data_IF_464211300530
#
_entry.id   IF_464211300530
#
_cell.length_a   1.000
_cell.length_b   1.000
_cell.length_c   1.000
_cell.angle_alpha   90.00
_cell.angle_beta   90.00
_cell.angle_gamma   90.00
#
_symmetry.space_group_name_H-M   'P 1'
#
loop_
_entity.id
_entity.type
_entity.pdbx_description
1 polymer ?
#
# COMPACT_ATOMS: atom_id res chain seq x y z
N UNK A 1 9.52 5.44 -5.28
CA UNK A 1 10.31 4.34 -3.98
C UNK A 1 9.52 2.72 -4.61
N UNK A 2 10.32 1.90 -3.81
CA UNK A 2 9.74 0.55 -3.60
C UNK A 2 8.26 0.56 -3.12
N UNK A 3 7.43 1.29 -2.32
CA UNK A 3 6.47 1.23 -1.44
C UNK A 3 5.84 1.82 -3.24
N UNK A 4 5.84 2.61 -3.90
CA UNK A 4 4.88 2.33 -5.08
C UNK A 4 5.24 1.23 -6.15
N UNK A 5 6.02 0.76 -6.24
CA UNK A 5 6.20 -0.17 -6.92
C UNK A 5 5.44 -1.52 -6.57
N UNK A 6 5.32 -2.19 -5.53
CA UNK A 6 4.94 -3.33 -4.78
C UNK A 6 3.67 -2.62 -4.86
N UNK A 7 3.25 -1.75 -4.44
CA UNK A 7 1.73 -1.47 -4.30
C UNK A 7 0.68 -1.43 -5.60
N UNK A 8 1.31 -0.92 -6.59
CA UNK A 8 1.01 -1.27 -8.03
C UNK A 8 1.25 -2.35 -8.47
N UNK A 9 2.16 -3.48 -8.21
CA UNK A 9 1.95 -4.48 -8.54
C UNK A 9 1.31 -5.53 -7.87
N UNK A 10 0.69 -5.18 -6.71
CA UNK A 10 -0.31 -6.03 -6.64
C UNK A 10 -1.60 -5.76 -6.95
N UNK A 11 -1.83 -4.28 -7.35
CA UNK A 11 -3.02 -3.70 -8.31
C UNK A 11 -3.19 -4.42 -9.60
N UNK A 12 -1.87 -4.65 -10.34
CA UNK A 12 -1.79 -5.15 -11.58
C UNK A 12 -1.88 -6.40 -11.60
N UNK A 13 -1.54 -7.13 -10.50
CA UNK A 13 -2.12 -8.53 -9.57
C UNK A 13 -3.28 -9.07 -9.45
N UNK A 14 -4.56 -8.08 -9.32
CA UNK A 14 -5.50 -7.90 -9.38
C UNK A 14 -6.16 -7.91 -7.73
N UNK A 15 -5.60 -6.98 -6.93
CA UNK A 15 -5.92 -6.52 -5.88
C UNK A 15 -6.80 -5.17 -6.20
N UNK A 16 -7.79 -5.20 -4.96
CA UNK A 16 -8.97 -4.00 -5.87
C UNK A 16 -8.30 -2.70 -4.22
N UNK A 17 -7.56 -2.73 -3.64
CA UNK A 17 -7.28 -2.48 -2.15
C UNK A 17 -5.92 -2.19 -2.22
N UNK A 18 -4.97 -1.20 -1.38
CA UNK A 18 -3.90 -1.43 -0.86
C UNK A 18 -4.16 -0.85 0.62
N UNK A 19 -3.73 -1.81 1.22
CA UNK A 19 -3.67 -1.67 3.02
C UNK A 19 -1.98 -2.13 3.47
N UNK A 20 -2.10 -1.11 4.58
CA UNK A 20 -1.00 -1.29 5.39
C UNK A 20 -1.14 -1.30 6.78
N UNK A 21 -0.73 -2.35 7.41
CA UNK A 21 -0.11 -2.17 8.72
C UNK A 21 1.16 -1.12 9.16
N UNK A 22 0.80 -0.67 10.17
CA UNK A 22 -0.75 0.42 10.80
C UNK A 22 -0.50 1.51 10.23
N UNK A 23 -1.25 2.18 10.45
CA UNK A 23 -1.96 3.66 10.18
C UNK A 23 -0.40 4.43 10.85
N UNK A 24 -0.71 4.56 12.54
CA UNK A 24 0.27 5.15 13.23
C UNK A 24 1.13 4.34 14.25
N UNK A 25 2.19 4.86 14.20
CA UNK A 25 3.20 3.85 15.17
C UNK A 25 2.42 3.51 16.63
N UNK A 26 2.35 2.45 17.03
CA UNK A 26 2.09 2.03 18.21
C UNK A 26 3.54 2.83 19.19
N UNK A 27 3.17 3.37 20.68
CA UNK A 27 3.86 3.71 21.91
C UNK A 27 4.69 3.02 22.32
N UNK A 28 4.28 1.56 22.23
CA UNK A 28 5.32 0.70 23.19
C UNK A 28 4.95 -0.70 22.42
N UNK A 29 5.51 -1.50 23.45
CA UNK A 29 5.39 -3.28 22.88
C UNK A 29 6.00 -3.48 21.53
N UNK A 30 5.65 -4.38 21.34
CA UNK A 30 6.84 -5.70 20.21
C UNK A 30 6.62 -4.72 19.13
N UNK A 31 5.51 -3.73 18.43
CA UNK A 31 5.33 -3.34 17.33
C UNK A 31 5.72 -2.15 16.94
N UNK A 32 6.58 -1.83 18.03
CA UNK A 32 6.58 0.19 18.33
C UNK A 32 7.91 0.48 17.18
N UNK A 33 8.48 -0.58 16.21
CA UNK A 33 9.45 0.20 15.06
C UNK A 33 8.99 -0.74 14.07
N UNK A 34 7.82 -1.60 14.61
CA UNK A 34 6.89 -1.75 12.59
C UNK A 34 6.66 -0.82 12.05
N UNK A 35 6.17 -0.60 10.28
CA UNK A 35 6.56 0.45 9.32
C UNK A 35 4.89 0.77 9.32
N UNK A 36 4.61 1.89 9.21
CA UNK A 36 3.91 2.61 9.39
C UNK A 36 3.31 3.79 8.46
N UNK A 37 2.53 4.30 8.37
CA UNK A 37 1.93 5.67 7.48
C UNK A 37 2.78 7.21 8.66
N UNK A 38 2.10 6.86 10.10
CA UNK A 38 2.65 8.04 10.96
C UNK A 38 3.32 7.45 12.10
N UNK A 39 4.55 8.33 11.68
CA UNK A 39 5.84 7.88 12.20
C UNK A 39 5.28 8.14 13.64
N UNK A 40 6.82 8.07 15.12
CA UNK A 40 6.48 8.65 16.50
C UNK A 40 6.54 10.34 16.29
N UNK A 41 6.80 10.63 15.39
CA UNK A 41 7.21 12.32 14.77
C UNK A 41 5.98 12.54 15.24
N UNK A 42 4.35 11.58 14.79
CA UNK A 42 3.26 12.65 14.73
C UNK A 42 2.32 12.97 13.64
N UNK A 43 3.66 13.02 12.75
CA UNK A 43 3.05 13.69 11.45
C UNK A 43 3.17 12.86 10.11
N UNK A 44 2.48 13.59 9.35
CA UNK A 44 3.09 12.78 7.56
C UNK A 44 4.13 13.47 6.97
N UNK A 45 4.76 14.78 7.34
CA UNK A 45 5.45 15.30 6.62
C UNK A 45 7.12 14.02 6.96
N UNK A 46 7.07 13.21 6.62
CA UNK A 46 8.01 11.97 6.75
C UNK A 46 8.31 11.44 5.38
N UNK A 47 9.24 11.40 4.79
CA UNK A 47 9.64 10.38 3.34
C UNK A 47 8.15 9.22 3.22
N UNK A 48 8.30 8.56 4.16
CA UNK A 48 7.23 7.11 3.70
C UNK A 48 5.49 7.95 3.95
N UNK A 49 5.27 9.30 4.55
CA UNK A 49 3.91 9.76 4.94
C UNK A 49 3.87 10.35 3.69
N UNK A 50 4.80 11.17 2.66
CA UNK A 50 4.93 11.69 1.61
C UNK A 50 4.23 10.69 0.13
N UNK A 51 5.40 9.79 0.06
CA UNK A 51 4.51 8.09 -0.79
C UNK A 51 3.52 7.91 -0.23
N UNK A 52 3.09 7.54 0.91
CA UNK A 52 1.99 6.99 1.16
C UNK A 52 0.96 7.84 0.68
N UNK A 53 0.68 8.98 0.76
CA UNK A 53 -0.18 10.82 -0.06
C UNK A 53 0.17 10.34 -1.68
N UNK A 54 1.35 9.81 -1.71
CA UNK A 54 1.44 9.81 -3.65
C UNK A 54 0.92 8.63 -3.90
N UNK A 55 1.01 7.64 -3.19
CA UNK A 55 0.53 6.17 -3.38
C UNK A 55 -1.33 6.34 -3.89
N UNK A 56 -1.99 7.34 -2.54
CA UNK A 56 -3.14 7.48 -2.50
C UNK A 56 -4.00 8.42 -3.82
N UNK A 57 -2.83 9.35 -4.32
CA UNK A 57 -3.18 10.21 -5.17
C UNK A 57 -3.62 9.51 -6.97
N UNK A 58 -2.28 8.51 -6.81
CA UNK A 58 -2.27 7.62 -8.04
C UNK A 58 -3.37 6.78 -8.02
N UNK A 59 -3.53 6.27 -6.85
CA UNK A 59 -4.60 5.20 -7.41
C UNK A 59 -5.81 5.70 -7.16
N UNK A 60 -6.27 6.67 -6.87
CA UNK A 60 -7.58 7.54 -6.79
C UNK A 60 -7.84 7.77 -8.76
N UNK A 61 -6.60 7.97 -9.68
CA UNK A 61 -6.94 7.86 -10.91
C UNK A 61 -6.96 6.47 -11.53
N UNK A 62 -6.53 4.74 -10.91
CA UNK A 62 -7.30 3.93 -11.32
C UNK A 62 -8.43 3.40 -10.69
N UNK A 63 -9.03 4.16 -10.80
CA UNK A 63 -11.16 3.51 -10.32
C UNK A 63 -11.64 2.84 -11.12
N UNK A 64 -11.05 2.89 -12.45
CA UNK A 64 -11.16 2.25 -13.81
C UNK A 64 -10.94 0.96 -13.73
N UNK A 65 -10.24 0.62 -12.86
CA UNK A 65 -9.35 -0.67 -13.29
C UNK A 65 -10.42 -1.64 -11.70
N UNK A 66 -11.17 -1.26 -10.65
CA UNK A 66 -11.86 -1.81 -9.69
C UNK A 66 -12.96 -2.79 -9.70
N UNK A 67 -12.69 -3.90 -10.19
CA UNK A 67 -13.16 -4.86 -9.89
C UNK A 67 -13.02 -6.03 -11.44
N UNK A 68 -12.51 -5.24 -12.10
CA UNK A 68 -11.63 -5.41 -13.46
C UNK A 68 -11.16 -7.19 -13.32
N UNK A 69 -10.79 -7.77 -14.27
CA UNK A 69 -10.86 -9.26 -13.80
C UNK A 69 -9.56 -9.46 -14.67
N UNK A 70 -8.29 -10.16 -14.90
CA UNK A 70 -7.51 -10.72 -15.72
C UNK A 70 -8.23 -12.04 -16.40
N UNK A 71 -7.66 -12.16 -17.50
CA UNK A 71 -8.23 -13.30 -18.45
C UNK A 71 -6.19 -14.23 -18.32
N UNK A 72 -6.49 -15.11 -17.71
CA UNK A 72 -6.02 -16.38 -17.79
C UNK A 72 -5.73 -17.60 -18.30
N UNK A 73 -4.75 -17.81 -19.41
CA UNK A 73 -5.18 -19.72 -20.34
C UNK A 73 -3.79 -20.21 -19.53
N UNK A 74 -2.93 -20.26 -18.45
CA UNK A 74 -2.18 -21.12 -17.59
C UNK A 74 -2.52 -20.97 -16.25
N UNK A 75 -2.21 -22.52 -15.76
CA UNK A 75 -2.85 -22.64 -14.03
C UNK A 75 -1.48 -23.60 -13.64
N UNK A 76 -0.97 -22.93 -12.51
CA UNK A 76 0.04 -24.10 -11.17
C UNK A 76 -0.98 -24.30 -10.66
N UNK A 77 -0.42 -25.90 -10.16
CA UNK A 77 -1.51 -26.44 -9.05
C UNK A 77 -0.23 -26.49 -7.90
N UNK A 78 -1.28 -25.68 -6.69
CA UNK A 78 -0.73 -25.63 -5.25
C UNK A 78 -1.27 -26.74 -4.31
#
# INVERSE_FOLDING_TARGET
>A
GKNILSSLQAVAHGADGVHYFQCRKSRGAVEKFHGEVVDHVGHQETRTGREVIQLGQRLAQLKQLFGTKTQRKVAINL
#
